data_IF_995100186427
#
_entry.id   IF_995100186427
#
_cell.length_a   1.000
_cell.length_b   1.000
_cell.length_c   1.000
_cell.angle_alpha   90.00
_cell.angle_beta   90.00
_cell.angle_gamma   90.00
#
_symmetry.space_group_name_H-M   'P 1'
#
loop_
_entity.id
_entity.type
_entity.pdbx_description
1 polymer ?
#
# COMPACT_ATOMS: atom_id res chain seq x y z
N UNK A 1 -21.83 -77.48 -48.50
CA UNK A 1 -20.57 -77.85 -48.21
C UNK A 1 -19.70 -76.44 -47.88
N UNK A 2 -19.59 -76.46 -46.77
CA UNK A 2 -17.96 -75.48 -46.24
C UNK A 2 -17.09 -74.98 -47.58
N UNK A 3 -16.56 -73.54 -47.51
CA UNK A 3 -15.62 -73.00 -46.44
C UNK A 3 -15.91 -71.18 -46.60
N UNK A 4 -15.69 -70.75 -45.55
CA UNK A 4 -15.43 -68.91 -45.41
C UNK A 4 -14.11 -68.68 -46.33
N UNK A 5 -13.89 -67.33 -46.78
CA UNK A 5 -12.91 -66.37 -46.08
C UNK A 5 -13.35 -64.99 -47.22
N UNK A 6 -13.65 -64.49 -45.82
CA UNK A 6 -13.51 -62.96 -45.72
C UNK A 6 -12.98 -62.00 -46.76
N UNK A 7 -13.28 -60.58 -47.16
CA UNK A 7 -13.25 -59.66 -46.83
C UNK A 7 -13.80 -58.50 -47.08
N UNK A 8 -14.19 -57.87 -45.73
CA UNK A 8 -14.70 -56.15 -45.62
C UNK A 8 -15.09 -55.41 -46.61
N UNK A 9 -16.42 -55.21 -46.43
CA UNK A 9 -17.08 -53.88 -47.12
C UNK A 9 -16.33 -52.95 -46.84
N UNK A 10 -15.91 -52.21 -47.09
CA UNK A 10 -15.17 -51.01 -47.33
C UNK A 10 -16.06 -49.71 -47.23
N UNK A 11 -16.66 -49.88 -46.63
CA UNK A 11 -17.97 -48.10 -46.76
C UNK A 11 -16.92 -47.01 -46.62
N UNK A 12 -16.59 -46.47 -46.97
CA UNK A 12 -15.63 -45.32 -46.47
C UNK A 12 -16.86 -43.89 -46.03
N UNK A 13 -17.40 -43.95 -45.18
CA UNK A 13 -17.90 -42.97 -44.37
C UNK A 13 -17.06 -41.82 -44.54
N UNK A 14 -16.93 -40.52 -44.70
CA UNK A 14 -15.72 -39.58 -44.66
C UNK A 14 -16.48 -39.34 -43.11
N UNK A 15 -15.05 -39.46 -42.30
CA UNK A 15 -15.40 -39.25 -41.11
C UNK A 15 -14.99 -37.60 -41.00
N UNK A 16 -16.00 -36.99 -40.87
CA UNK A 16 -15.61 -35.35 -40.53
C UNK A 16 -15.74 -35.73 -39.37
N UNK A 17 -13.81 -35.52 -38.99
CA UNK A 17 -13.62 -34.88 -38.12
C UNK A 17 -14.06 -33.32 -37.06
N UNK A 18 -14.78 -33.35 -36.69
CA UNK A 18 -15.55 -31.95 -35.76
C UNK A 18 -14.17 -31.78 -34.53
N UNK A 19 -13.35 -30.80 -34.96
CA UNK A 19 -12.75 -30.34 -34.37
C UNK A 19 -13.74 -29.65 -33.45
N UNK A 20 -13.43 -30.06 -32.30
CA UNK A 20 -14.14 -29.19 -31.20
C UNK A 20 -13.73 -27.61 -31.03
N UNK A 21 -15.14 -27.25 -31.15
CA UNK A 21 -15.32 -25.45 -31.16
C UNK A 21 -14.29 -25.14 -29.89
N UNK A 22 -13.28 -24.28 -30.25
CA UNK A 22 -12.29 -23.27 -29.09
C UNK A 22 -13.15 -23.03 -27.93
N UNK A 23 -12.52 -23.64 -26.86
CA UNK A 23 -12.91 -22.94 -25.60
C UNK A 23 -13.40 -21.53 -25.46
N UNK A 24 -14.20 -20.80 -24.94
CA UNK A 24 -15.05 -19.33 -24.70
C UNK A 24 -14.02 -19.01 -23.53
N UNK A 25 -13.69 -18.26 -24.04
CA UNK A 25 -12.29 -17.30 -22.94
C UNK A 25 -12.94 -15.72 -22.77
N UNK A 26 -14.12 -15.81 -23.07
CA UNK A 26 -15.01 -14.69 -22.36
C UNK A 26 -14.87 -14.73 -20.97
N UNK A 27 -15.15 -15.29 -20.37
CA UNK A 27 -15.39 -15.57 -19.08
C UNK A 27 -14.08 -15.34 -18.27
N UNK A 28 -12.83 -16.30 -18.70
CA UNK A 28 -11.94 -15.85 -18.06
C UNK A 28 -10.90 -13.99 -18.03
N UNK A 29 -11.40 -13.90 -19.72
CA UNK A 29 -11.17 -12.32 -19.99
C UNK A 29 -11.90 -11.72 -18.85
N UNK A 30 -13.08 -11.85 -18.62
CA UNK A 30 -14.24 -10.66 -17.60
C UNK A 30 -13.42 -11.23 -16.18
N UNK A 31 -13.24 -12.47 -15.65
CA UNK A 31 -12.79 -12.28 -14.13
C UNK A 31 -11.63 -11.47 -14.22
N UNK A 32 -10.61 -11.64 -15.41
CA UNK A 32 -9.31 -10.82 -15.08
C UNK A 32 -9.82 -9.61 -15.03
N UNK A 33 -10.54 -8.79 -16.14
CA UNK A 33 -10.54 -7.48 -16.08
C UNK A 33 -11.27 -7.04 -14.57
N UNK A 34 -12.25 -8.03 -13.99
CA UNK A 34 -12.90 -7.46 -12.44
C UNK A 34 -11.65 -7.88 -11.88
N UNK A 35 -10.82 -8.61 -11.75
CA UNK A 35 -9.47 -8.69 -11.00
C UNK A 35 -8.53 -7.41 -10.97
N UNK A 36 -8.84 -6.85 -12.23
CA UNK A 36 -7.31 -5.70 -12.51
C UNK A 36 -8.27 -4.69 -11.74
N UNK A 37 -9.75 -4.71 -12.30
CA UNK A 37 -10.39 -3.12 -11.09
C UNK A 37 -10.25 -3.42 -9.75
N UNK A 38 -10.35 -4.57 -9.30
CA UNK A 38 -10.21 -5.00 -7.45
C UNK A 38 -9.06 -4.31 -7.67
N UNK A 39 -7.87 -5.15 -8.00
CA UNK A 39 -6.55 -4.17 -7.68
C UNK A 39 -6.34 -2.70 -7.85
N UNK A 40 -6.88 -2.41 -9.23
CA UNK A 40 -6.63 -0.69 -9.01
C UNK A 40 -7.03 -0.17 -8.07
N UNK A 41 -8.33 -0.09 -7.52
CA UNK A 41 -8.97 -0.08 -6.33
C UNK A 41 -8.26 0.52 -4.96
N UNK A 42 -7.62 -1.46 -4.61
CA UNK A 42 -6.74 -1.08 -3.43
C UNK A 42 -5.63 -0.97 -3.58
N UNK A 43 -5.00 -0.67 -4.49
CA UNK A 43 -3.91 0.07 -4.74
C UNK A 43 -4.03 1.77 -4.88
N UNK A 44 -5.10 2.68 -4.88
CA UNK A 44 -5.72 3.38 -4.65
C UNK A 44 -5.94 3.98 -3.21
N UNK A 45 -6.48 3.15 -2.42
CA UNK A 45 -6.27 3.51 -0.79
C UNK A 45 -5.20 2.86 -0.68
N UNK A 46 -3.84 2.32 -1.12
CA UNK A 46 -2.43 2.37 -0.19
C UNK A 46 -2.19 3.34 -0.49
N UNK A 47 -2.43 3.98 -2.05
CA UNK A 47 -1.48 5.56 -2.28
C UNK A 47 -1.99 6.23 -1.10
N UNK A 48 -3.07 6.21 -0.87
CA UNK A 48 -4.18 7.93 -0.30
C UNK A 48 -3.63 7.45 1.02
N UNK A 49 -3.65 6.07 1.98
CA UNK A 49 -2.79 5.82 3.27
C UNK A 49 -1.24 6.49 2.89
N UNK A 50 -0.51 6.46 1.97
CA UNK A 50 1.07 7.24 1.63
C UNK A 50 1.00 8.55 1.79
N UNK A 51 0.02 9.23 0.79
CA UNK A 51 -0.19 9.98 0.91
C UNK A 51 -0.79 11.35 2.38
N UNK A 52 -2.08 10.34 3.08
CA UNK A 52 -2.15 10.54 4.82
C UNK A 52 -0.72 11.00 5.18
N UNK A 53 -0.08 9.57 5.55
CA UNK A 53 1.32 9.70 6.30
C UNK A 53 2.50 10.78 5.92
N UNK A 54 2.31 11.32 4.68
CA UNK A 54 3.10 11.94 4.01
C UNK A 54 2.84 13.95 4.37
N UNK A 55 1.46 14.18 4.66
CA UNK A 55 0.36 14.97 5.36
C UNK A 55 1.13 14.88 6.68
N UNK A 56 1.20 13.90 7.31
CA UNK A 56 1.27 13.73 9.19
C UNK A 56 2.80 14.40 8.89
N UNK A 57 3.67 13.58 8.63
CA UNK A 57 4.98 13.95 8.68
C UNK A 57 5.35 15.24 8.60
N UNK A 58 4.75 15.97 7.60
CA UNK A 58 5.07 17.30 7.16
C UNK A 58 4.22 18.16 8.04
N UNK A 59 3.27 17.88 8.73
CA UNK A 59 2.94 18.48 9.44
C UNK A 59 3.50 18.77 11.47
N UNK A 60 4.32 17.13 11.51
CA UNK A 60 5.40 17.24 12.60
C UNK A 60 6.37 18.02 12.24
N UNK A 61 6.63 18.02 10.80
CA UNK A 61 8.00 18.72 10.77
C UNK A 61 8.12 20.14 10.92
N UNK A 62 6.74 21.06 10.47
CA UNK A 62 6.22 22.24 10.84
C UNK A 62 6.57 22.73 12.39
N UNK A 63 5.76 21.34 12.95
CA UNK A 63 5.35 21.69 14.37
C UNK A 63 7.16 21.99 14.82
N UNK A 64 8.19 20.77 14.75
CA UNK A 64 9.24 21.19 15.31
C UNK A 64 10.12 22.16 14.82
N UNK A 65 9.91 22.45 13.84
CA UNK A 65 10.53 23.37 13.08
C UNK A 65 10.35 24.98 13.64
N UNK A 66 9.06 25.02 14.34
CA UNK A 66 8.22 25.98 15.10
C UNK A 66 9.33 26.16 17.09
N UNK A 67 9.42 24.52 17.36
CA UNK A 67 9.94 24.10 18.60
C UNK A 67 11.42 24.89 18.51
N UNK A 68 11.99 24.39 17.46
CA UNK A 68 13.18 25.01 17.16
C UNK A 68 13.33 26.48 17.28
N UNK A 69 12.72 27.18 16.44
CA UNK A 69 12.42 28.82 16.44
C UNK A 69 12.64 29.24 18.05
N UNK A 70 11.00 28.86 19.12
CA UNK A 70 11.33 29.12 19.98
C UNK A 70 12.30 29.09 21.36
N UNK A 71 13.08 28.35 20.78
CA UNK A 71 14.34 27.90 21.49
C UNK A 71 14.90 28.80 21.14
N UNK A 72 15.79 29.08 19.85
CA UNK A 72 15.94 30.20 19.60
C UNK A 72 16.02 31.25 20.25
N UNK A 73 14.60 32.05 20.31
CA UNK A 73 14.19 32.98 20.99
C UNK A 73 14.60 33.14 22.37
N UNK A 74 14.38 31.55 22.83
CA UNK A 74 15.12 31.87 24.02
C UNK A 74 16.12 32.04 24.55
N UNK A 75 16.95 31.16 23.85
CA UNK A 75 18.51 31.56 24.15
C UNK A 75 18.92 33.02 23.45
N UNK A 76 18.70 33.84 22.33
CA UNK A 76 18.77 34.74 22.10
C UNK A 76 18.23 36.14 23.25
N UNK A 77 17.53 35.59 24.47
CA UNK A 77 17.18 36.00 25.42
C UNK A 77 18.23 36.06 26.35
N UNK A 78 18.72 34.76 26.43
CA UNK A 78 19.61 34.42 27.50
C UNK A 78 20.66 34.59 27.66
N UNK A 79 20.77 36.14 27.69
CA UNK A 79 22.49 37.13 27.54
C UNK A 79 23.26 37.35 28.85
N UNK A 80 22.68 36.44 30.11
CA UNK A 80 23.88 36.33 30.46
C UNK A 80 23.19 35.05 31.87
N UNK A 81 24.68 34.32 32.46
CA UNK A 81 24.76 32.89 33.00
C UNK A 81 23.45 32.52 33.55
N UNK A 82 23.44 33.88 34.66
CA UNK A 82 22.01 33.27 35.46
C UNK A 82 20.32 33.23 34.36
N UNK A 83 20.40 33.65 33.19
CA UNK A 83 19.04 33.70 32.77
C UNK A 83 19.62 32.60 31.59
N UNK A 84 20.76 31.98 31.07
CA UNK A 84 21.02 30.80 30.32
C UNK A 84 20.41 29.92 31.51
N UNK A 85 20.80 29.36 32.83
CA UNK A 85 20.27 28.28 33.63
C UNK A 85 18.39 28.73 34.28
N UNK A 86 18.48 30.13 33.81
CA UNK A 86 16.69 29.88 33.82
C UNK A 86 15.77 29.69 32.32
N UNK A 87 16.38 29.63 31.71
CA UNK A 87 16.29 29.23 30.70
C UNK A 87 16.22 27.94 29.97
N UNK A 88 16.68 26.79 30.78
CA UNK A 88 16.93 25.16 30.78
C UNK A 88 15.65 24.29 30.83
N UNK A 89 14.85 24.98 32.09
CA UNK A 89 13.32 24.18 32.38
C UNK A 89 12.25 24.44 31.02
N UNK A 90 12.30 25.72 30.53
CA UNK A 90 11.39 25.76 29.58
C UNK A 90 11.94 25.21 28.33
N UNK A 91 13.14 25.44 27.62
CA UNK A 91 13.79 24.65 26.69
C UNK A 91 13.10 22.89 27.03
N UNK A 92 13.43 22.61 27.68
CA UNK A 92 13.45 21.38 27.81
C UNK A 92 11.93 20.89 28.38
N UNK A 93 11.09 21.60 28.65
CA UNK A 93 9.54 21.41 28.37
C UNK A 93 8.90 21.52 27.15
N UNK A 94 9.48 22.12 26.11
CA UNK A 94 9.38 22.35 24.75
C UNK A 94 9.84 21.44 23.93
N UNK A 95 10.99 20.76 24.57
CA UNK A 95 11.77 19.35 23.47
C UNK A 95 10.78 17.91 24.00
N UNK A 96 10.27 18.01 25.26
CA UNK A 96 9.47 17.05 25.83
C UNK A 96 7.96 16.85 25.27
N UNK A 97 7.20 17.80 24.79
CA UNK A 97 6.48 18.26 23.90
C UNK A 97 6.44 17.78 22.41
N UNK A 98 7.73 18.49 21.99
CA UNK A 98 8.02 17.79 20.37
C UNK A 98 8.09 16.64 20.59
N UNK A 99 8.67 15.58 21.60
CA UNK A 99 9.81 14.37 21.48
C UNK A 99 8.04 13.37 21.66
N UNK A 100 7.08 14.21 21.88
CA UNK A 100 5.90 13.35 22.80
C UNK A 100 5.32 12.99 21.28
N UNK A 101 5.09 13.77 20.36
CA UNK A 101 4.40 13.71 19.32
C UNK A 101 5.45 13.12 17.98
N UNK A 102 5.94 12.42 18.65
CA UNK A 102 6.87 11.93 17.11
C UNK A 102 6.33 10.58 17.15
N UNK A 103 6.61 9.65 18.35
CA UNK A 103 6.07 8.46 18.12
C UNK A 103 4.52 7.56 18.08
N UNK A 104 3.80 9.02 18.34
CA UNK A 104 2.70 9.29 18.19
C UNK A 104 2.21 9.45 16.05
N UNK A 105 2.44 9.89 16.15
CA UNK A 105 2.73 10.00 14.15
C UNK A 105 3.23 8.92 13.78
N UNK A 106 4.09 8.22 14.25
CA UNK A 106 5.09 6.83 13.55
C UNK A 106 3.81 5.46 13.86
N UNK A 107 3.86 5.94 14.83
CA UNK A 107 2.53 4.75 15.19
C UNK A 107 0.98 4.85 14.46
N UNK A 108 0.66 5.86 14.41
CA UNK A 108 -0.79 6.50 13.19
C UNK A 108 0.02 5.96 12.09
N UNK A 109 1.09 6.70 11.39
CA UNK A 109 1.58 6.25 10.26
C UNK A 109 1.56 4.41 9.69
N UNK A 110 2.31 4.21 10.63
CA UNK A 110 2.30 2.37 10.76
C UNK A 110 0.99 1.58 10.81
N UNK A 111 0.54 1.82 11.79
CA UNK A 111 -0.91 1.21 11.41
C UNK A 111 -1.88 1.00 9.70
N UNK A 112 -1.89 2.67 9.78
CA UNK A 112 -2.81 3.43 8.60
C UNK A 112 -1.62 2.11 7.45
N UNK A 113 -0.33 2.02 7.00
CA UNK A 113 0.01 1.70 5.87
C UNK A 113 -0.03 -0.02 6.04
N UNK A 114 0.01 -0.45 7.33
CA UNK A 114 -0.40 -2.16 7.88
C UNK A 114 -1.85 -2.34 7.20
N UNK A 115 -2.64 -1.41 7.74
CA UNK A 115 -4.12 -1.50 7.33
C UNK A 115 -4.31 -1.39 5.60
N UNK A 116 -3.76 -0.63 5.12
CA UNK A 116 -3.67 -0.22 3.87
C UNK A 116 -3.15 -1.21 2.69
N UNK A 117 -2.25 -1.83 3.20
CA UNK A 117 -1.57 -2.80 2.54
C UNK A 117 -1.59 -4.39 3.12
N UNK A 118 -2.63 -4.65 4.48
CA UNK A 118 -3.34 -5.84 4.14
C UNK A 118 -3.67 -6.85 3.17
N UNK A 119 -4.39 -6.09 2.14
CA UNK A 119 -5.17 -6.72 1.05
C UNK A 119 -3.90 -7.10 0.01
N UNK A 120 -2.89 -7.13 0.16
CA UNK A 120 -1.76 -7.80 -0.95
C UNK A 120 -0.88 -8.31 -0.04
N UNK A 121 -0.95 -8.73 1.47
CA UNK A 121 -0.28 -9.76 1.91
C UNK A 121 -0.33 -11.11 1.79
N UNK A 122 -0.95 -11.41 0.84
CA UNK A 122 -1.56 -13.05 0.53
C UNK A 122 -1.34 -13.34 -1.04
#
# INVERSE_FOLDING_TARGET
MSEEEKTAAGGTEAAQTQMPAPPDLSPLFQKHSQQIEAACQKAGQAFSAIKSRDQDLSALIETLNQEVQKVFVIAAAAKSPELALASIPPVLALANAAFAEVPLTDQKSQTALQAAFAPFAE
#
